data_IF_393573698562
#
_entry.id   IF_393573698562
#
_cell.length_a   1.000
_cell.length_b   1.000
_cell.length_c   1.000
_cell.angle_alpha   90.00
_cell.angle_beta   90.00
_cell.angle_gamma   90.00
#
_symmetry.space_group_name_H-M   'P 1'
#
loop_
_entity.id
_entity.type
_entity.pdbx_description
1 polymer ?
#
# COMPACT_ATOMS: atom_id res chain seq x y z
N UNK A 1 2.17 -18.69 -12.33
CA UNK A 1 1.72 -17.34 -11.95
C UNK A 1 0.91 -17.24 -10.81
N UNK A 2 1.08 -16.28 -9.67
CA UNK A 2 0.61 -15.98 -8.56
C UNK A 2 -0.10 -14.60 -8.70
N UNK A 3 -1.15 -14.25 -8.54
CA UNK A 3 -1.75 -12.99 -8.03
C UNK A 3 -2.27 -12.67 -6.77
N UNK A 4 -2.37 -11.66 -6.53
CA UNK A 4 -3.04 -11.23 -5.30
C UNK A 4 -3.54 -9.72 -5.22
N UNK A 5 -4.59 -9.78 -4.71
CA UNK A 5 -5.58 -8.08 -4.31
C UNK A 5 -5.67 -8.29 -2.71
N UNK A 6 -5.24 -6.61 -2.13
CA UNK A 6 -5.66 -6.67 -0.90
C UNK A 6 -6.08 -5.21 -0.93
N UNK A 7 -7.52 -4.85 -0.31
CA UNK A 7 -8.27 -3.96 -0.07
C UNK A 7 -7.81 -3.79 1.47
N UNK A 8 -7.74 -2.57 2.05
CA UNK A 8 -7.84 -1.96 3.32
C UNK A 8 -8.70 -0.58 3.64
N UNK A 9 -9.43 -0.85 4.33
CA UNK A 9 -10.54 0.47 4.80
C UNK A 9 -10.20 0.49 6.18
N UNK A 10 -10.17 1.71 6.28
CA UNK A 10 -10.09 2.17 7.42
C UNK A 10 -10.80 3.64 7.69
N UNK A 11 -11.63 3.30 8.91
CA UNK A 11 -12.83 4.39 9.07
C UNK A 11 -12.00 5.45 9.93
N UNK A 12 -13.03 6.64 10.13
CA UNK A 12 -12.83 7.61 10.68
C UNK A 12 -12.71 7.98 12.16
N UNK A 13 -11.53 8.73 12.62
CA UNK A 13 -11.16 8.59 14.12
C UNK A 13 -12.42 9.84 15.05
N UNK A 14 -13.18 9.00 15.36
CA UNK A 14 -14.47 9.59 16.30
C UNK A 14 -13.77 10.31 17.61
N UNK A 15 -12.72 9.64 18.18
CA UNK A 15 -11.95 9.59 19.67
C UNK A 15 -11.01 10.49 19.35
N UNK A 16 -11.05 11.55 19.26
CA UNK A 16 -9.94 12.55 19.34
C UNK A 16 -10.00 14.11 19.75
N UNK A 17 -9.22 13.97 20.94
CA UNK A 17 -9.72 15.69 21.79
C UNK A 17 -8.98 16.56 21.01
N UNK A 18 -9.91 17.64 20.58
CA UNK A 18 -10.02 18.66 19.70
C UNK A 18 -9.04 19.86 20.70
N UNK A 19 -7.49 19.40 20.27
CA UNK A 19 -6.69 20.45 21.06
C UNK A 19 -5.51 21.04 19.72
N UNK A 20 -4.76 21.86 20.28
CA UNK A 20 -3.62 22.18 19.73
C UNK A 20 -2.39 21.33 19.92
N UNK A 21 -2.36 20.38 20.84
CA UNK A 21 -1.54 19.32 21.45
C UNK A 21 -1.66 18.07 20.84
N UNK A 22 -2.56 17.59 20.01
CA UNK A 22 -3.16 16.71 19.07
C UNK A 22 -3.37 16.72 17.94
N UNK A 23 -2.69 15.39 17.18
CA UNK A 23 -3.04 15.71 15.77
C UNK A 23 -4.43 15.30 15.60
N UNK A 24 -4.79 16.48 14.36
CA UNK A 24 -6.20 15.87 13.46
C UNK A 24 -7.05 14.52 13.38
N UNK A 25 -7.88 14.66 13.41
CA UNK A 25 -8.08 12.80 13.60
C UNK A 25 -8.34 12.58 12.14
N UNK A 26 -8.27 11.44 11.91
CA UNK A 26 -7.96 10.63 9.89
C UNK A 26 -9.21 10.23 10.05
N UNK A 27 -9.39 11.08 8.50
CA UNK A 27 -10.85 10.55 8.13
C UNK A 27 -10.85 9.56 7.26
N UNK A 28 -12.08 8.98 7.10
CA UNK A 28 -12.12 7.64 6.07
C UNK A 28 -11.67 7.27 5.27
N UNK A 29 -10.62 6.29 4.61
CA UNK A 29 -9.72 6.23 3.66
C UNK A 29 -9.66 4.73 3.34
N UNK A 30 -10.25 4.14 2.03
CA UNK A 30 -9.71 2.73 1.47
C UNK A 30 -8.19 2.94 0.59
N UNK A 31 -7.60 1.77 0.96
CA UNK A 31 -6.20 1.34 0.30
C UNK A 31 -6.56 0.37 -0.66
N UNK A 32 -6.11 0.08 -1.87
CA UNK A 32 -5.96 -0.81 -2.61
C UNK A 32 -4.85 -1.37 -3.20
N UNK A 33 -4.08 -2.31 -3.39
CA UNK A 33 -2.87 -3.06 -3.71
C UNK A 33 -2.79 -4.39 -4.78
N UNK A 34 -2.07 -4.64 -5.74
CA UNK A 34 -2.25 -5.50 -6.67
C UNK A 34 -0.53 -6.34 -5.84
N UNK A 35 -0.23 -7.51 -6.65
CA UNK A 35 0.61 -8.34 -6.19
C UNK A 35 0.18 -9.48 -7.49
N UNK A 36 1.72 -9.33 -8.28
CA UNK A 36 2.27 -10.49 -8.93
C UNK A 36 3.72 -10.93 -8.89
N UNK A 37 3.44 -12.28 -9.23
CA UNK A 37 4.61 -13.29 -9.47
C UNK A 37 4.60 -13.73 -10.45
N UNK A 38 5.30 -14.00 -11.31
CA UNK A 38 5.75 -14.77 -12.21
C UNK A 38 6.90 -15.44 -12.49
N UNK A 39 6.59 -16.95 -12.43
CA UNK A 39 8.09 -17.72 -13.02
C UNK A 39 8.06 -17.62 -14.25
N UNK A 40 8.59 -17.74 -15.72
CA UNK A 40 8.27 -18.24 -17.20
C UNK A 40 8.95 -19.32 -16.92
N UNK A 41 7.98 -20.06 -18.49
CA UNK A 41 8.63 -21.88 -17.89
C UNK A 41 9.90 -21.90 -19.25
N UNK A 42 9.81 -20.91 -19.89
CA UNK A 42 11.27 -20.87 -20.89
C UNK A 42 12.32 -20.33 -19.89
N UNK A 43 12.64 -19.40 -19.03
CA UNK A 43 13.82 -19.64 -18.64
C UNK A 43 13.73 -20.24 -16.68
N UNK A 44 14.05 -21.54 -17.00
CA UNK A 44 14.59 -21.78 -15.46
C UNK A 44 14.35 -21.38 -14.31
N UNK A 45 14.30 -20.82 -12.72
CA UNK A 45 15.19 -20.16 -11.97
C UNK A 45 15.31 -18.81 -12.12
N UNK A 46 14.40 -18.46 -13.30
CA UNK A 46 14.47 -16.64 -12.93
C UNK A 46 12.67 -16.03 -12.79
N UNK A 47 12.61 -15.47 -11.45
CA UNK A 47 11.53 -15.19 -10.72
C UNK A 47 11.24 -13.37 -11.25
N UNK A 48 9.77 -12.79 -11.68
CA UNK A 48 9.66 -11.83 -11.53
C UNK A 48 8.45 -11.51 -10.84
N UNK A 49 8.72 -10.44 -10.06
CA UNK A 49 7.53 -9.86 -9.07
C UNK A 49 7.19 -8.30 -9.37
N UNK A 50 6.46 -7.76 -9.52
CA UNK A 50 5.46 -6.71 -9.48
C UNK A 50 4.66 -6.45 -8.43
N UNK A 51 4.66 -5.03 -7.11
CA UNK A 51 3.72 -4.65 -6.59
C UNK A 51 3.26 -3.59 -6.89
N UNK A 52 2.05 -3.06 -6.65
CA UNK A 52 1.27 -1.82 -6.66
C UNK A 52 1.03 -1.75 -5.32
N UNK A 53 1.24 -0.58 -4.63
CA UNK A 53 0.76 -0.43 -3.13
C UNK A 53 -0.45 1.12 -3.46
N UNK A 54 -1.32 1.07 -3.22
CA UNK A 54 -2.24 2.47 -3.13
C UNK A 54 -2.86 2.76 -4.53
N UNK A 55 -3.00 1.21 -5.10
CA UNK A 55 -3.18 1.61 -6.86
C UNK A 55 -4.44 2.82 -7.04
N UNK A 56 -5.10 3.03 -5.98
CA UNK A 56 -6.02 4.53 -6.73
C UNK A 56 -4.99 6.03 -6.08
N UNK A 57 -4.25 5.25 -5.89
CA UNK A 57 -2.96 6.97 -5.41
C UNK A 57 -4.24 7.92 -4.26
N UNK A 58 -4.57 7.49 -3.73
CA UNK A 58 -5.47 8.01 -2.37
C UNK A 58 -4.12 9.05 -1.95
N UNK A 59 -4.22 10.47 -1.45
CA UNK A 59 -4.15 11.11 -0.73
C UNK A 59 -4.81 10.65 0.74
N UNK A 60 -4.36 10.09 1.86
CA UNK A 60 -4.85 9.94 2.70
C UNK A 60 -3.77 10.16 4.09
N UNK A 61 -4.05 10.51 5.38
CA UNK A 61 -3.20 10.74 6.49
C UNK A 61 -3.75 9.79 7.63
N UNK A 62 -2.95 8.79 8.00
CA UNK A 62 -2.65 7.39 8.80
C UNK A 62 -3.24 8.24 10.04
N UNK A 63 -3.31 7.27 11.19
CA UNK A 63 -3.70 7.74 11.94
C UNK A 63 -2.17 7.64 12.83
N UNK A 64 -2.10 8.41 13.64
CA UNK A 64 -0.66 9.26 14.67
C UNK A 64 0.38 9.89 13.51
N UNK A 65 0.14 9.61 12.09
CA UNK A 65 0.92 10.70 11.69
C UNK A 65 0.69 12.29 11.39
N UNK A 66 0.03 12.87 12.63
CA UNK A 66 -0.20 14.12 12.96
C UNK A 66 -0.51 15.13 11.42
N UNK A 67 -1.35 14.48 10.68
CA UNK A 67 -1.75 15.02 9.50
C UNK A 67 -0.92 14.54 8.21
N UNK A 68 0.18 14.44 8.62
CA UNK A 68 1.05 13.84 7.23
C UNK A 68 0.52 13.13 6.65
N UNK A 69 0.66 12.95 5.50
CA UNK A 69 0.22 12.83 4.24
C UNK A 69 0.66 11.24 4.27
N UNK A 70 0.27 9.81 4.12
CA UNK A 70 0.94 8.80 3.88
C UNK A 70 1.72 8.90 2.55
N UNK A 71 2.25 7.40 1.87
CA UNK A 71 2.93 7.30 0.90
C UNK A 71 1.80 7.40 -0.05
N UNK A 72 1.77 7.84 -1.01
CA UNK A 72 1.12 8.07 -2.49
C UNK A 72 1.20 6.29 -3.10
N UNK A 73 1.18 6.01 -4.32
CA UNK A 73 1.40 4.96 -5.14
C UNK A 73 2.48 4.68 -5.26
N UNK A 74 3.44 3.10 -4.88
CA UNK A 74 4.40 2.61 -4.62
C UNK A 74 4.28 2.02 -5.54
N UNK A 75 4.89 1.70 -6.68
CA UNK A 75 5.41 0.51 -7.53
C UNK A 75 6.85 -0.17 -7.05
N UNK A 76 6.93 -1.03 -7.45
CA UNK A 76 7.85 -1.86 -7.06
C UNK A 76 8.18 -3.18 -7.75
N UNK A 77 9.40 -3.38 -8.68
CA UNK A 77 9.37 -4.45 -9.12
C UNK A 77 10.48 -5.40 -8.88
N UNK A 78 10.73 -6.37 -9.11
CA UNK A 78 11.91 -7.33 -8.74
C UNK A 78 12.21 -8.59 -9.66
N UNK A 79 13.32 -8.50 -10.03
CA UNK A 79 14.07 -9.66 -10.63
C UNK A 79 14.74 -10.04 -9.88
N UNK A 80 14.94 -11.81 -10.15
CA UNK A 80 15.99 -12.59 -9.45
C UNK A 80 15.90 -14.10 -10.17
N UNK A 81 16.82 -14.23 -10.51
CA UNK A 81 17.64 -15.34 -10.94
C UNK A 81 18.67 -16.35 -9.80
N UNK A 82 18.94 -17.67 -10.03
CA UNK A 82 19.35 -18.24 -9.12
C UNK A 82 20.42 -18.73 -9.65
N UNK A 83 21.05 -18.68 -10.03
CA UNK A 83 22.61 -19.65 -10.57
C UNK A 83 22.97 -21.13 -10.01
#
# INVERSE_FOLDING_TARGET
MITGYKARWYHSQEKVEDSIYFPAASEEYILQDIYLSWQPQAVKDLMLRATIKNLKDVDYKPYLSNGVSGPGREIRVSLTYDL
#
